data_IF_926805064356
#
_entry.id   IF_926805064356
#
_cell.length_a   1.000
_cell.length_b   1.000
_cell.length_c   1.000
_cell.angle_alpha   90.00
_cell.angle_beta   90.00
_cell.angle_gamma   90.00
#
_symmetry.space_group_name_H-M   'P 1'
#
loop_
_entity.id
_entity.type
_entity.pdbx_description
1 polymer ?
#
# COMPACT_ATOMS: atom_id res chain seq x y z
N UNK A 1 0.49 -9.65 41.47
CA UNK A 1 -0.04 -9.18 39.91
C UNK A 1 0.88 -9.67 38.97
N UNK A 2 0.33 -11.00 38.29
CA UNK A 2 1.07 -11.55 37.03
C UNK A 2 1.05 -10.16 36.17
N UNK A 3 1.72 -10.19 35.84
CA UNK A 3 2.05 -9.23 34.11
C UNK A 3 1.49 -10.30 32.96
N UNK A 4 0.07 -9.81 32.80
CA UNK A 4 -0.42 -10.07 31.21
C UNK A 4 0.61 -9.54 30.24
N UNK A 5 1.60 -10.43 29.99
CA UNK A 5 2.22 -10.45 28.37
C UNK A 5 1.13 -10.69 27.50
N UNK A 6 0.64 -9.00 26.94
CA UNK A 6 -0.08 -8.83 25.75
C UNK A 6 1.36 -9.88 24.52
N UNK A 7 1.20 -10.85 24.36
CA UNK A 7 1.51 -11.22 23.22
C UNK A 7 0.61 -10.72 22.09
N UNK A 8 1.13 -9.75 21.45
CA UNK A 8 0.40 -8.86 20.17
C UNK A 8 0.01 -10.45 19.15
N UNK A 9 -1.01 -10.87 19.21
CA UNK A 9 -1.78 -11.63 17.93
C UNK A 9 -1.10 -11.37 16.78
N UNK A 10 0.10 -12.10 16.56
CA UNK A 10 0.74 -12.04 15.06
C UNK A 10 -0.47 -12.37 13.90
N UNK A 11 -1.51 -12.16 13.91
CA UNK A 11 -2.86 -12.28 12.84
C UNK A 11 -1.26 -12.08 11.40
N UNK A 12 -1.10 -12.56 10.90
CA UNK A 12 -0.15 -12.10 9.54
C UNK A 12 -1.08 -13.43 8.17
N UNK A 13 -1.71 -12.35 7.16
CA UNK A 13 -2.32 -12.79 6.18
C UNK A 13 -1.57 -13.20 4.70
N UNK A 14 -1.65 -14.01 4.09
CA UNK A 14 -0.78 -13.98 3.08
C UNK A 14 -1.33 -12.20 1.79
N UNK A 15 -0.43 -12.25 1.04
CA UNK A 15 0.28 -11.55 -0.05
C UNK A 15 -0.92 -11.96 -1.14
N UNK A 16 -1.05 -12.97 -1.02
CA UNK A 16 -1.35 -13.88 -2.72
C UNK A 16 -0.19 -14.16 -3.48
N UNK A 17 1.03 -14.44 -3.08
CA UNK A 17 2.31 -14.39 -3.52
C UNK A 17 3.20 -15.27 -2.88
N UNK A 18 3.32 -16.32 -2.79
CA UNK A 18 3.87 -17.51 -2.06
C UNK A 18 5.48 -16.74 -1.70
N UNK A 19 6.42 -16.30 -2.83
CA UNK A 19 7.87 -15.61 -2.87
C UNK A 19 7.55 -14.28 -2.09
N UNK A 20 6.61 -13.53 -1.87
CA UNK A 20 6.14 -12.61 -0.84
C UNK A 20 6.07 -12.72 0.40
N UNK A 21 5.48 -13.83 0.82
CA UNK A 21 5.12 -14.10 2.17
C UNK A 21 6.35 -14.62 3.02
N UNK A 22 7.25 -15.63 1.80
CA UNK A 22 8.67 -15.76 2.24
C UNK A 22 9.45 -14.84 2.61
N UNK A 23 9.62 -13.48 2.24
CA UNK A 23 10.56 -12.15 2.04
C UNK A 23 10.08 -11.60 3.19
N UNK A 24 8.83 -10.98 3.15
CA UNK A 24 7.85 -10.43 4.22
C UNK A 24 7.57 -10.91 5.26
N UNK A 25 7.37 -12.01 5.54
CA UNK A 25 7.02 -12.84 6.19
C UNK A 25 5.35 -12.54 6.69
N UNK A 26 4.63 -12.14 5.42
CA UNK A 26 3.08 -12.28 5.72
C UNK A 26 2.81 -10.51 5.39
N UNK A 27 1.69 -10.58 5.24
CA UNK A 27 0.97 -9.37 5.66
C UNK A 27 0.28 -8.81 7.07
N UNK A 28 1.01 -8.21 7.81
CA UNK A 28 0.43 -7.75 9.08
C UNK A 28 -0.73 -7.04 8.88
N UNK A 29 -1.65 -7.51 10.65
CA UNK A 29 -3.19 -6.78 10.90
C UNK A 29 -2.49 -5.16 11.66
N UNK A 30 -1.73 -4.28 10.37
CA UNK A 30 -1.60 -3.05 10.40
C UNK A 30 -1.50 -2.58 8.96
N UNK A 31 -0.59 -1.31 9.48
CA UNK A 31 -0.19 -0.41 8.53
C UNK A 31 1.10 -0.86 7.59
N UNK A 32 0.70 -1.23 6.28
CA UNK A 32 1.67 -1.32 5.41
C UNK A 32 1.92 -0.06 4.60
N UNK A 33 3.09 0.49 4.44
CA UNK A 33 3.19 1.34 2.83
C UNK A 33 4.14 0.33 1.77
N UNK A 34 3.56 0.50 0.93
CA UNK A 34 3.85 0.34 -0.32
C UNK A 34 4.48 1.34 -1.42
N UNK A 35 5.43 1.52 -1.81
CA UNK A 35 6.23 2.52 -2.22
C UNK A 35 7.46 2.26 -3.26
N UNK A 36 7.61 3.10 -4.49
CA UNK A 36 8.46 2.92 -5.77
C UNK A 36 7.97 3.82 -6.51
N UNK A 37 8.88 3.66 -7.75
CA UNK A 37 8.34 4.24 -9.12
C UNK A 37 6.99 3.94 -9.45
N UNK A 38 6.49 4.63 -10.92
CA UNK A 38 5.24 4.30 -11.12
C UNK A 38 5.84 3.11 -12.29
N UNK A 39 4.57 1.95 -12.65
CA UNK A 39 4.52 0.87 -13.50
C UNK A 39 5.45 -0.03 -12.87
N UNK A 40 5.75 -0.06 -11.41
CA UNK A 40 6.49 -1.34 -10.42
C UNK A 40 5.59 -1.89 -9.85
N UNK A 41 4.37 -1.80 -10.24
CA UNK A 41 3.64 -3.19 -9.49
C UNK A 41 3.09 -3.31 -8.47
N UNK A 42 3.27 -2.14 -7.81
CA UNK A 42 2.49 -1.86 -6.75
C UNK A 42 0.44 -2.05 -6.46
N UNK A 43 0.30 -1.58 -7.00
CA UNK A 43 -1.22 -1.87 -7.49
C UNK A 43 -1.73 -3.50 -7.62
N UNK A 44 -0.56 -4.22 -8.39
CA UNK A 44 -1.09 -5.12 -8.93
C UNK A 44 -0.92 -6.34 -7.61
N UNK A 45 0.38 -5.90 -6.79
CA UNK A 45 0.82 -6.27 -5.11
C UNK A 45 -0.48 -6.13 -4.52
N UNK A 46 -1.36 -5.02 -4.36
CA UNK A 46 -2.36 -4.96 -3.68
C UNK A 46 -3.72 -5.69 -4.00
N UNK A 47 -3.74 -6.01 -5.39
CA UNK A 47 -5.22 -6.48 -6.23
C UNK A 47 -4.65 -8.35 -5.32
N UNK A 48 -3.60 -8.82 -5.41
CA UNK A 48 -3.19 -10.15 -4.83
C UNK A 48 -3.39 -10.50 -3.39
N UNK A 49 -3.47 -9.78 -2.77
CA UNK A 49 -3.81 -9.46 -1.23
C UNK A 49 -4.95 -9.09 -1.23
N UNK A 50 -5.74 -8.10 -1.63
CA UNK A 50 -7.12 -8.29 -1.72
C UNK A 50 -8.01 -9.55 -2.32
N UNK A 51 -7.43 -10.63 -3.41
CA UNK A 51 -8.09 -11.40 -3.82
C UNK A 51 -7.89 -12.52 -2.76
N UNK A 52 -6.70 -12.72 -2.10
CA UNK A 52 -6.29 -13.56 -1.38
C UNK A 52 -7.28 -12.98 0.35
N UNK A 53 -7.36 -12.28 0.62
CA UNK A 53 -8.28 -11.66 1.53
C UNK A 53 -9.67 -12.17 1.70
N UNK A 54 -9.84 -11.81 0.44
CA UNK A 54 -11.57 -12.28 -0.12
C UNK A 54 -11.83 -14.16 -0.07
N UNK A 55 -10.51 -14.51 -0.15
CA UNK A 55 -10.99 -15.85 -0.38
C UNK A 55 -10.78 -16.50 0.96
N UNK A 56 -9.76 -15.77 1.90
CA UNK A 56 -9.84 -16.10 3.40
C UNK A 56 -11.25 -15.91 3.92
N UNK A 57 -12.15 -15.64 2.90
CA UNK A 57 -13.64 -15.13 4.08
C UNK A 57 -13.54 -13.84 4.69
N UNK A 58 -12.86 -13.23 3.92
CA UNK A 58 -13.15 -11.59 4.47
C UNK A 58 -13.39 -10.26 3.33
N UNK A 59 -13.53 -9.38 4.01
CA UNK A 59 -13.81 -8.08 2.56
C UNK A 59 -12.61 -7.00 2.67
N UNK A 60 -12.60 -6.59 0.94
CA UNK A 60 -11.51 -5.74 1.00
C UNK A 60 -12.22 -4.89 0.39
N UNK A 61 -11.43 -3.17 0.85
CA UNK A 61 -11.93 -2.32 0.42
C UNK A 61 -10.66 -1.40 -0.08
N UNK A 62 -11.33 -0.86 -1.45
CA UNK A 62 -10.18 -0.36 -2.25
C UNK A 62 -10.85 1.05 -2.31
N UNK A 63 -9.96 1.95 -2.23
CA UNK A 63 -10.04 3.48 -2.28
C UNK A 63 -8.91 3.77 -3.11
N UNK A 64 -9.68 4.35 -4.01
CA UNK A 64 -8.72 4.37 -5.85
C UNK A 64 -8.97 6.10 -5.76
N UNK A 65 -8.33 6.46 -5.27
CA UNK A 65 -7.96 8.39 -5.45
C UNK A 65 -7.12 9.02 -6.63
N UNK A 66 -6.72 7.59 -7.74
CA UNK A 66 -5.84 8.38 -8.69
C UNK A 66 -7.29 8.11 -9.85
N UNK A 67 -8.50 7.18 -9.43
CA UNK A 67 -9.86 6.92 -10.44
C UNK A 67 -9.11 6.23 -11.75
N UNK A 68 -8.15 4.69 -11.19
CA UNK A 68 -7.50 4.53 -12.32
C UNK A 68 -7.81 2.58 -11.93
N UNK A 69 -9.08 2.00 -11.30
CA UNK A 69 -9.52 1.14 -11.14
C UNK A 69 -10.32 0.29 -12.48
N UNK A 70 -9.32 -0.43 -12.72
CA UNK A 70 -9.77 -1.76 -13.79
C UNK A 70 -10.12 -2.79 -13.26
N UNK A 71 -11.91 -2.95 -13.24
CA UNK A 71 -12.46 -4.27 -12.97
C UNK A 71 -11.92 -5.60 -13.68
N UNK A 72 -11.63 -5.49 -15.10
CA UNK A 72 -11.43 -6.73 -15.63
C UNK A 72 -9.81 -7.16 -15.34
N UNK A 73 -8.96 -5.81 -14.99
CA UNK A 73 -7.71 -5.89 -14.55
C UNK A 73 -7.52 -7.11 -13.35
N UNK A 74 -8.28 -6.37 -12.20
CA UNK A 74 -8.21 -7.34 -11.05
C UNK A 74 -8.87 -8.29 -11.04
N UNK A 75 -10.14 -8.74 -11.63
CA UNK A 75 -10.39 -10.19 -12.09
C UNK A 75 -9.66 -10.80 -12.44
N UNK A 76 -9.02 -10.82 -13.34
CA UNK A 76 -7.87 -11.43 -13.77
C UNK A 76 -6.39 -12.01 -12.67
N UNK A 77 -6.51 -11.05 -11.54
CA UNK A 77 -5.69 -11.13 -10.56
C UNK A 77 -6.21 -11.94 -9.23
N UNK A 78 -7.78 -12.73 -10.04
CA UNK A 78 -8.60 -13.60 -9.07
C UNK A 78 -9.02 -12.97 -7.49
N UNK A 79 -9.18 -11.23 -7.74
CA UNK A 79 -10.14 -10.65 -7.50
C UNK A 79 -11.40 -11.17 -7.72
N UNK A 80 -12.60 -11.11 -6.25
CA UNK A 80 -14.13 -11.06 -6.67
C UNK A 80 -14.52 -9.65 -6.50
N UNK A 81 -14.88 -8.88 -7.89
CA UNK A 81 -15.35 -7.74 -7.61
C UNK A 81 -16.23 -7.25 -8.10
N UNK A 82 -17.35 -8.59 -7.57
CA UNK A 82 -18.93 -8.39 -7.17
C UNK A 82 -18.90 -7.95 -5.47
N UNK A 83 -18.08 -8.72 -4.99
CA UNK A 83 -17.74 -8.65 -3.22
C UNK A 83 -16.93 -7.62 -3.17
N UNK A 84 -15.72 -6.78 -3.85
CA UNK A 84 -15.10 -5.74 -3.47
C UNK A 84 -15.74 -4.80 -3.75
N UNK A 85 -15.64 -4.10 -2.39
CA UNK A 85 -16.26 -2.50 -2.64
C UNK A 85 -14.99 -1.50 -2.81
N UNK A 86 -15.51 -0.68 -3.84
CA UNK A 86 -14.62 0.23 -4.58
C UNK A 86 -15.12 1.75 -4.36
N UNK A 87 -14.42 2.47 -3.95
CA UNK A 87 -14.85 4.02 -3.49
C UNK A 87 -13.61 4.94 -4.05
N UNK A 88 -14.37 5.93 -5.16
CA UNK A 88 -13.18 7.29 -5.98
C UNK A 88 -13.54 7.79 -5.63
N UNK A 89 -12.33 8.58 -4.80
CA UNK A 89 -12.58 9.29 -3.97
C UNK A 89 -11.37 9.84 -3.44
N UNK A 90 -10.99 11.11 -3.87
CA UNK A 90 -9.58 11.84 -3.37
C UNK A 90 -9.77 13.02 -2.55
N UNK A 91 -10.91 13.25 -2.37
CA UNK A 91 -10.44 13.90 -0.67
C UNK A 91 -10.23 13.43 0.65
N UNK A 92 -9.17 13.63 0.76
CA UNK A 92 -8.16 13.43 2.29
C UNK A 92 -8.40 12.88 3.25
N UNK A 93 -9.39 14.19 3.83
CA UNK A 93 -10.02 13.46 5.08
C UNK A 93 -11.36 12.82 4.40
N UNK A 94 -12.18 12.39 3.97
CA UNK A 94 -13.33 11.23 3.49
C UNK A 94 -12.94 10.12 3.20
N UNK A 95 -11.64 10.29 2.43
CA UNK A 95 -10.92 8.68 2.38
C UNK A 95 -10.47 8.37 3.69
N UNK A 96 -9.67 9.24 4.61
CA UNK A 96 -9.30 8.54 5.66
C UNK A 96 -10.42 8.38 6.60
N UNK A 97 -11.42 9.38 6.47
CA UNK A 97 -12.76 9.05 7.13
C UNK A 97 -13.32 7.60 7.51
N UNK A 98 -13.55 7.19 5.65
CA UNK A 98 -13.63 5.88 5.25
C UNK A 98 -12.60 4.63 5.89
N UNK A 99 -11.43 4.67 5.56
CA UNK A 99 -10.46 3.87 6.39
C UNK A 99 -10.72 3.27 7.95
N UNK A 100 -11.04 4.48 8.24
CA UNK A 100 -11.62 4.92 10.03
C UNK A 100 -12.45 3.57 10.11
N UNK A 101 -13.60 3.83 9.30
CA UNK A 101 -14.91 3.23 9.32
C UNK A 101 -14.76 1.72 9.31
N UNK A 102 -13.86 1.53 8.11
CA UNK A 102 -13.97 0.00 7.41
C UNK A 102 -12.86 -0.61 8.55
N UNK A 103 -11.94 -0.01 9.18
CA UNK A 103 -10.87 -0.74 9.53
C UNK A 103 -11.15 -1.27 11.55
N UNK A 104 -12.64 -0.10 11.88
CA UNK A 104 -13.33 -0.55 13.19
C UNK A 104 -14.57 -1.94 12.85
N UNK A 105 -14.90 -2.31 11.34
CA UNK A 105 -15.57 -3.57 11.36
C UNK A 105 -14.59 -4.81 11.22
N UNK A 106 -15.08 -5.43 12.36
CA UNK A 106 -14.08 -7.21 12.42
C UNK A 106 -13.84 -7.71 11.26
N UNK A 107 -14.93 -7.64 10.31
CA UNK A 107 -14.69 -8.85 9.07
C UNK A 107 -14.66 -7.95 7.62
N UNK A 108 -13.63 -6.49 7.62
CA UNK A 108 -13.59 -5.92 6.60
C UNK A 108 -11.76 -6.80 6.55
N UNK A 109 -10.74 -7.22 7.09
CA UNK A 109 -9.83 -7.74 6.04
C UNK A 109 -8.92 -7.14 5.86
N UNK A 110 -9.27 -6.09 5.07
CA UNK A 110 -8.00 -5.52 4.46
C UNK A 110 -8.46 -4.12 3.79
N UNK A 111 -8.38 -2.81 3.77
CA UNK A 111 -8.71 -1.68 3.46
C UNK A 111 -6.93 -0.94 2.08
N UNK A 112 -7.45 -1.06 1.37
CA UNK A 112 -6.33 -0.67 0.07
C UNK A 112 -6.47 1.11 -0.07
N UNK A 113 -5.38 2.08 -0.24
CA UNK A 113 -5.92 3.52 -0.50
C UNK A 113 -4.57 3.02 -1.48
N UNK A 114 -5.08 3.93 -3.03
CA UNK A 114 -4.81 3.94 -4.10
C UNK A 114 -4.61 5.31 -4.51
N UNK A 115 -3.94 6.10 -4.53
CA UNK A 115 -2.41 6.31 -4.23
C UNK A 115 -2.52 7.32 -3.20
N UNK A 116 -1.48 7.73 -1.95
CA UNK A 116 -1.46 8.81 -1.06
C UNK A 116 -0.91 9.55 -1.66
N UNK A 117 -0.62 9.79 -2.66
CA UNK A 117 0.24 11.12 -3.62
C UNK A 117 -0.97 11.66 -4.59
N UNK A 118 -2.39 11.29 -4.71
CA UNK A 118 -3.08 11.60 -5.28
C UNK A 118 -4.59 12.48 -4.01
N UNK A 119 -4.17 11.63 -2.96
CA UNK A 119 -5.51 12.51 -2.02
C UNK A 119 -4.85 14.05 -1.67
N UNK A 120 -6.04 14.93 -1.65
CA UNK A 120 -5.96 16.33 -1.53
C UNK A 120 -6.79 16.82 -0.52
N UNK A 121 -5.98 17.57 0.21
CA UNK A 121 -6.50 17.76 1.92
C UNK A 121 -7.64 19.13 1.16
N UNK A 122 -8.82 19.29 2.10
CA UNK A 122 -10.08 20.12 2.17
C UNK A 122 -9.18 21.46 2.18
N UNK A 123 -9.06 21.98 2.92
CA UNK A 123 -8.01 23.65 3.08
C UNK A 123 -7.14 23.48 1.83
N UNK A 124 -6.35 22.41 1.03
CA UNK A 124 -5.52 22.95 -0.29
C UNK A 124 -6.86 23.25 -1.28
N UNK A 125 -7.61 22.11 -1.45
CA UNK A 125 -8.58 22.12 -2.61
C UNK A 125 -9.28 23.76 -2.48
N UNK A 126 -9.98 24.26 -1.68
CA UNK A 126 -10.43 25.31 -1.28
C UNK A 126 -9.72 26.76 -2.09
N UNK A 127 -8.31 26.50 -2.30
CA UNK A 127 -7.49 27.52 -2.12
C UNK A 127 -6.45 27.10 -3.57
N UNK A 128 -6.87 26.32 -3.81
CA UNK A 128 -6.07 26.16 -5.36
C UNK A 128 -6.18 27.16 -6.19
N UNK A 129 -6.91 28.04 -6.35
CA UNK A 129 -6.33 29.13 -7.27
C UNK A 129 -6.05 30.94 -6.94
N UNK A 130 -5.89 30.89 -5.80
CA UNK A 130 -5.09 32.03 -5.00
C UNK A 130 -3.89 32.37 -4.69
N UNK A 131 -2.72 31.45 -4.61
CA UNK A 131 -1.67 31.28 -3.95
C UNK A 131 -0.71 30.40 -4.04
N UNK A 132 0.61 31.76 -4.35
CA UNK A 132 2.08 31.04 -5.12
C UNK A 132 2.53 29.72 -4.28
N UNK A 133 2.37 29.86 -3.00
CA UNK A 133 2.96 28.40 -2.32
C UNK A 133 2.42 27.29 -2.13
N UNK A 134 1.23 26.63 -3.14
CA UNK A 134 0.55 25.72 -2.96
C UNK A 134 1.29 24.51 -2.92
N UNK A 135 2.30 24.12 -3.23
CA UNK A 135 2.64 22.69 -2.85
C UNK A 135 3.40 22.57 -1.51
N UNK A 136 4.13 23.26 -0.57
CA UNK A 136 4.62 23.53 0.50
C UNK A 136 3.29 23.68 0.94
N UNK A 137 2.11 24.11 1.28
CA UNK A 137 0.92 24.07 1.74
C UNK A 137 0.66 22.90 2.00
N UNK A 138 0.29 21.90 0.83
CA UNK A 138 -0.05 20.61 0.03
C UNK A 138 0.73 19.75 1.31
N UNK A 139 1.96 19.40 0.79
CA UNK A 139 2.60 18.84 1.67
C UNK A 139 2.73 19.07 3.33
N UNK A 140 2.65 19.99 3.94
CA UNK A 140 2.77 20.25 5.19
C UNK A 140 1.26 19.76 5.10
N UNK A 141 -0.22 20.20 5.40
CA UNK A 141 -1.37 19.55 5.37
C UNK A 141 -1.59 18.13 5.15
N UNK A 142 -0.78 17.42 4.33
CA UNK A 142 -1.27 16.29 4.37
C UNK A 142 -0.28 15.46 5.33
N UNK A 143 0.87 16.15 5.57
CA UNK A 143 1.71 15.40 6.62
C UNK A 143 1.05 15.33 8.33
N UNK A 144 0.57 16.75 8.28
CA UNK A 144 -0.76 17.05 9.58
C UNK A 144 -1.48 16.30 9.86
N UNK A 145 -2.84 15.76 8.90
CA UNK A 145 -3.55 15.28 8.86
C UNK A 145 -3.50 13.58 8.88
N UNK A 146 -2.35 13.26 8.45
CA UNK A 146 -1.54 11.83 8.84
C UNK A 146 -0.96 11.50 10.23
N UNK A 147 -0.38 12.86 10.40
CA UNK A 147 0.06 12.47 11.47
C UNK A 147 -1.23 12.65 12.82
N UNK A 148 -2.16 13.02 13.12
CA UNK A 148 -3.59 12.82 13.58
C UNK A 148 -3.81 11.87 13.52
N UNK A 149 -4.29 10.97 12.64
CA UNK A 149 -5.16 10.07 12.37
C UNK A 149 -4.67 8.87 12.47
N UNK A 150 -3.04 8.50 12.15
CA UNK A 150 -2.45 7.04 11.97
C UNK A 150 -2.56 6.47 13.37
N UNK A 151 -2.05 7.11 14.35
CA UNK A 151 -2.19 6.57 15.85
C UNK A 151 -3.40 5.55 15.56
N UNK A 152 -4.96 6.01 15.28
CA UNK A 152 -5.83 5.86 16.16
C UNK A 152 -6.04 4.50 14.71
N UNK A 153 -6.04 4.73 13.35
CA UNK A 153 -5.53 3.59 12.55
C UNK A 153 -4.64 2.48 13.01
N UNK A 154 -3.93 2.58 13.40
CA UNK A 154 -2.82 1.33 14.20
C UNK A 154 -4.15 1.14 15.17
N UNK A 155 -4.29 1.70 16.07
CA UNK A 155 -5.45 0.52 17.01
C UNK A 155 -6.11 0.06 16.50
N UNK A 156 -7.07 0.72 15.33
CA UNK A 156 -8.33 0.07 14.79
C UNK A 156 -7.52 -1.62 14.16
N UNK A 157 -6.60 -0.94 13.67
CA UNK A 157 -5.72 -2.53 12.91
C UNK A 157 -6.03 -3.51 13.74
N UNK A 158 -5.35 -3.21 14.90
CA UNK A 158 -5.09 -4.04 15.82
C UNK A 158 -6.06 -4.51 16.52
N UNK A 159 -6.90 -4.04 16.65
CA UNK A 159 -8.63 -4.71 17.65
C UNK A 159 -9.04 -5.54 17.16
N UNK A 160 -9.41 -5.07 15.63
CA UNK A 160 -9.97 -5.98 14.83
C UNK A 160 -9.16 -6.81 13.51
N UNK A 161 -8.09 -6.93 13.90
CA UNK A 161 -7.22 -7.06 12.79
C UNK A 161 -7.11 -7.29 11.15
N UNK A 162 -7.53 -5.92 11.39
CA UNK A 162 -7.38 -5.73 9.98
C UNK A 162 -6.41 -5.01 9.31
N UNK A 163 -5.89 -5.11 8.09
CA UNK A 163 -4.86 -4.78 7.33
C UNK A 163 -4.77 -3.72 6.63
N UNK A 164 -3.82 -2.70 6.42
CA UNK A 164 -4.09 -1.51 5.67
C UNK A 164 -3.29 -1.26 4.66
N UNK A 165 -3.29 -1.08 3.38
CA UNK A 165 -1.96 -1.04 2.47
C UNK A 165 -1.75 0.45 1.82
N UNK A 166 -0.92 1.38 2.09
CA UNK A 166 -1.30 2.91 1.39
C UNK A 166 0.07 2.30 0.53
N UNK A 167 -0.59 2.62 -0.41
CA UNK A 167 0.55 2.82 -1.87
C UNK A 167 0.75 4.39 -1.64
N UNK A 168 1.81 4.23 -2.40
CA UNK A 168 3.07 5.83 -2.00
C UNK A 168 4.16 5.89 -3.46
N UNK A 169 4.05 6.92 -3.52
CA UNK A 169 5.21 7.26 -4.71
C UNK A 169 6.49 7.84 -4.41
N UNK A 170 7.32 7.48 -5.16
CA UNK A 170 8.73 7.69 -4.77
C UNK A 170 9.00 9.97 -5.35
N UNK A 171 9.64 10.63 -4.35
CA UNK A 171 9.38 11.99 -5.06
C UNK A 171 11.07 12.03 -4.72
N UNK A 172 11.91 13.29 -5.48
CA UNK A 172 12.81 13.90 -5.04
C UNK A 172 13.07 14.96 -4.47
N UNK A 173 13.85 15.11 -3.58
CA UNK A 173 13.88 16.17 -2.80
C UNK A 173 14.96 17.51 -2.98
N UNK A 174 14.37 18.08 -3.70
CA UNK A 174 15.29 19.22 -4.66
C UNK A 174 16.36 19.82 -3.22
N UNK A 175 17.70 19.84 -3.93
CA UNK A 175 19.01 20.90 -3.17
C UNK A 175 19.56 18.93 -2.27
N UNK A 176 19.28 18.22 -2.37
CA UNK A 176 20.10 16.91 -1.59
C UNK A 176 21.59 16.68 -2.52
N UNK A 177 22.67 17.25 -2.44
CA UNK A 177 23.58 16.78 -2.96
C UNK A 177 24.47 15.61 -2.72
N UNK A 178 24.25 15.35 -1.60
CA UNK A 178 24.53 13.96 -1.08
C UNK A 178 24.21 13.03 -0.50
N UNK A 179 24.07 11.54 -0.75
CA UNK A 179 23.35 10.60 0.10
C UNK A 179 22.11 9.95 -1.11
N UNK A 180 20.94 9.79 -0.41
CA UNK A 180 19.56 9.61 -1.25
C UNK A 180 18.54 10.70 -1.57
N UNK A 181 18.44 11.40 -2.35
CA UNK A 181 17.48 12.00 -2.41
C UNK A 181 15.98 11.51 -2.64
N UNK A 182 15.67 10.42 -2.79
CA UNK A 182 14.11 10.16 -2.38
C UNK A 182 14.15 10.05 -1.30
N UNK A 183 12.48 10.42 -1.26
CA UNK A 183 11.40 10.60 -0.05
C UNK A 183 10.07 9.81 -1.10
N UNK A 184 9.47 9.59 0.07
CA UNK A 184 7.96 9.21 0.21
C UNK A 184 6.94 10.45 0.36
N UNK A 185 5.75 10.84 0.01
CA UNK A 185 5.03 11.58 0.88
C UNK A 185 4.56 11.31 2.11
N UNK A 186 3.66 11.86 2.55
CA UNK A 186 2.84 11.55 3.83
C UNK A 186 4.33 11.62 5.13
N UNK A 187 5.16 12.11 5.11
CA UNK A 187 5.98 13.05 6.25
C UNK A 187 6.69 11.76 7.14
N UNK A 188 7.27 12.25 8.34
CA UNK A 188 7.82 11.07 9.05
C UNK A 188 6.99 10.12 9.66
N UNK A 189 5.45 10.74 10.10
CA UNK A 189 4.38 10.06 10.42
C UNK A 189 4.56 8.56 9.65
N UNK A 190 3.73 8.61 8.90
CA UNK A 190 3.62 7.16 7.65
C UNK A 190 4.83 6.11 8.09
N UNK A 191 5.98 7.07 7.73
CA UNK A 191 7.32 5.84 8.35
C UNK A 191 7.27 5.23 9.62
N UNK A 192 6.88 5.90 10.97
CA UNK A 192 7.08 5.38 11.79
C UNK A 192 5.85 4.71 12.07
N UNK A 193 4.82 4.74 11.64
CA UNK A 193 3.52 4.18 11.77
C UNK A 193 3.50 2.66 11.36
N UNK A 194 4.10 2.74 9.93
CA UNK A 194 4.16 1.73 8.98
C UNK A 194 4.77 0.39 9.76
N UNK A 195 4.26 -0.46 9.94
CA UNK A 195 5.10 -2.26 10.51
C UNK A 195 5.75 -2.86 9.26
N UNK A 196 5.63 -2.88 8.12
CA UNK A 196 6.20 -2.96 7.06
C UNK A 196 6.38 -1.82 5.64
N UNK A 197 7.63 -1.66 5.63
CA UNK A 197 7.86 -0.46 4.30
C UNK A 197 8.20 -1.34 3.04
N UNK A 198 7.63 -1.52 1.89
CA UNK A 198 8.11 -2.27 1.19
C UNK A 198 8.30 -1.81 -0.15
N UNK A 199 9.58 -1.50 -0.81
CA UNK A 199 10.11 -0.86 -1.69
C UNK A 199 9.75 -1.89 -3.04
N UNK A 200 8.87 -1.11 -3.88
CA UNK A 200 8.63 -2.07 -5.16
C UNK A 200 9.18 -1.47 -6.61
N UNK A 201 10.11 -1.87 -7.45
CA UNK A 201 11.03 -1.29 -8.35
C UNK A 201 10.68 -2.05 -9.62
N UNK A 202 10.00 -1.90 -10.41
CA UNK A 202 10.86 -2.53 -12.19
C UNK A 202 12.14 -2.64 -12.14
N UNK A 203 12.42 -3.76 -12.68
CA UNK A 203 13.78 -3.67 -13.49
C UNK A 203 13.82 -4.16 -14.75
N UNK A 204 14.22 -5.57 -15.16
CA UNK A 204 14.44 -5.77 -16.39
C UNK A 204 13.02 -6.39 -17.15
N UNK A 205 13.43 -5.76 -18.74
CA UNK A 205 12.37 -6.18 -19.14
C UNK A 205 12.05 -7.35 -19.74
N UNK A 206 10.88 -7.99 -19.81
CA UNK A 206 10.95 -9.03 -20.53
C UNK A 206 10.34 -9.73 -21.76
N UNK A 207 10.56 -9.97 -22.87
CA UNK A 207 10.39 -10.40 -23.87
C UNK A 207 10.38 -11.27 -24.70
N UNK A 208 9.55 -11.18 -25.81
CA UNK A 208 8.96 -12.60 -26.76
C UNK A 208 9.73 -12.24 -28.05
N UNK A 209 10.65 -12.79 -28.44
CA UNK A 209 10.98 -12.16 -29.57
C UNK A 209 11.50 -10.81 -29.55
N UNK A 210 10.47 -9.83 -30.48
CA UNK A 210 10.81 -8.32 -30.18
C UNK A 210 9.76 -7.47 -29.51
N UNK A 211 8.75 -8.40 -28.49
CA UNK A 211 7.82 -7.71 -28.24
C UNK A 211 7.64 -7.69 -26.31
N UNK A 212 8.06 -6.53 -26.12
CA UNK A 212 7.81 -6.82 -24.08
C UNK A 212 6.27 -7.08 -23.62
N UNK A 213 6.82 -8.36 -23.24
CA UNK A 213 5.18 -9.22 -22.47
C UNK A 213 5.25 -8.33 -21.23
N UNK A 214 6.54 -8.51 -20.28
CA UNK A 214 6.76 -8.43 -19.01
C UNK A 214 8.03 -7.46 -18.86
N UNK A 215 7.59 -7.53 -16.84
CA UNK A 215 9.17 -7.22 -16.17
C UNK A 215 9.49 -8.04 -15.44
N UNK A 216 10.87 -8.01 -14.51
CA UNK A 216 10.70 -8.71 -13.31
C UNK A 216 10.75 -7.32 -12.44
N UNK A 217 10.28 -7.20 -10.96
CA UNK A 217 9.51 -6.79 -10.27
C UNK A 217 11.08 -7.14 -9.43
N UNK A 218 11.56 -6.10 -8.52
CA UNK A 218 12.27 -6.19 -7.22
C UNK A 218 11.12 -5.49 -6.11
N UNK A 219 11.36 -6.19 -4.82
CA UNK A 219 10.99 -5.73 -3.85
C UNK A 219 11.86 -5.98 -2.66
N UNK A 220 11.67 -5.35 -1.65
CA UNK A 220 12.38 -4.89 -0.60
C UNK A 220 11.64 -4.63 0.48
N UNK A 221 12.12 -5.30 1.29
CA UNK A 221 11.24 -4.84 2.75
C UNK A 221 12.92 -3.80 3.32
N UNK A 222 12.22 -2.32 3.47
CA UNK A 222 13.18 -1.37 3.64
C UNK A 222 13.07 -1.46 5.80
N UNK A 223 11.75 -1.68 5.86
CA UNK A 223 11.07 -2.05 7.31
C UNK A 223 10.39 -2.76 7.51
N UNK A 224 10.70 -3.91 8.52
CA UNK A 224 9.68 -5.09 8.74
C UNK A 224 9.92 -5.08 10.42
N UNK A 225 9.17 -5.67 10.99
CA UNK A 225 9.16 -5.83 12.21
C UNK A 225 8.49 -7.26 12.57
N UNK A 226 8.25 -7.74 11.46
CA UNK A 226 7.59 -9.27 11.70
C UNK A 226 8.68 -10.51 11.07
N UNK A 227 9.17 -9.82 10.13
CA UNK A 227 10.71 -10.67 9.41
C UNK A 227 11.94 -9.54 9.93
N UNK A 228 13.05 -10.56 9.22
CA UNK A 228 14.24 -9.23 9.33
C UNK A 228 13.98 -8.71 8.09
N UNK A 229 14.18 -7.33 8.12
CA UNK A 229 14.34 -5.88 6.95
C UNK A 229 15.23 -6.77 5.61
N UNK A 230 15.72 -5.58 4.53
CA UNK A 230 16.26 -5.96 3.63
C UNK A 230 16.64 -7.02 2.77
N UNK A 231 15.82 -7.52 3.13
CA UNK A 231 15.17 -9.55 2.45
C UNK A 231 14.95 -8.88 1.04
N UNK A 232 15.67 -9.54 -0.17
CA UNK A 232 14.63 -9.21 -1.30
C UNK A 232 13.88 -10.27 -1.84
N UNK A 233 12.99 -10.28 -2.45
CA UNK A 233 12.19 -10.77 -4.18
C UNK A 233 12.06 -10.19 -5.06
N UNK A 234 12.38 -10.97 -5.96
CA UNK A 234 12.41 -10.63 -7.92
C UNK A 234 10.99 -11.28 -7.91
N UNK A 235 10.46 -11.14 -8.56
CA UNK A 235 9.41 -11.25 -9.17
C UNK A 235 8.89 -10.98 -10.82
N UNK A 236 8.11 -12.47 -11.23
CA UNK A 236 7.87 -12.05 -12.50
C UNK A 236 6.41 -10.78 -12.93
N UNK A 237 6.47 -10.00 -13.59
CA UNK A 237 5.19 -9.66 -13.91
C UNK A 237 4.93 -9.47 -15.24
N UNK A 238 3.78 -9.70 -15.55
CA UNK A 238 3.71 -10.11 -17.30
C UNK A 238 1.95 -9.31 -17.30
N UNK A 239 2.22 -8.42 -18.32
CA UNK A 239 1.28 -7.47 -18.75
C UNK A 239 0.03 -7.92 -18.72
N UNK A 240 -1.40 -7.53 -17.94
CA UNK A 240 -2.09 -8.30 -18.33
C UNK A 240 -2.63 -9.48 -17.25
N UNK A 241 -1.56 -10.42 -17.29
CA UNK A 241 -1.78 -11.55 -16.07
C UNK A 241 -1.16 -10.77 -14.96
N UNK A 242 -0.57 -10.52 -14.03
CA UNK A 242 -0.31 -9.86 -12.93
C UNK A 242 1.08 -10.87 -12.76
N UNK A 243 1.41 -11.57 -11.30
CA UNK A 243 2.40 -11.84 -11.24
C UNK A 243 2.64 -13.38 -11.45
N UNK A 244 3.80 -13.49 -12.08
CA UNK A 244 3.75 -15.16 -12.07
C UNK A 244 3.93 -15.89 -10.67
N UNK A 245 3.41 -17.15 -10.77
CA UNK A 245 3.71 -17.88 -9.57
C UNK A 245 5.35 -18.80 -10.05
N UNK A 246 6.23 -18.32 -8.70
CA UNK A 246 7.52 -19.13 -9.38
C UNK A 246 7.35 -20.51 -9.05
N UNK A 247 6.95 -21.52 -10.34
CA UNK A 247 7.00 -22.55 -9.98
C UNK A 247 8.45 -23.12 -9.08
N UNK A 248 8.13 -23.78 -8.03
CA UNK A 248 9.40 -23.96 -6.76
C UNK A 248 9.45 -25.76 -7.73
N UNK A 249 11.10 -25.43 -8.40
CA UNK A 249 12.22 -26.58 -8.27
C UNK A 249 12.24 -27.41 -7.48
#
# INVERSE_FOLDING_TARGET
>A
YGKKIFELPKIVRSWGNAELDRVLGGLPTHIVELFGPEGGGKSTIAYGALAECQRSGFRGLLLDAEYCYDKEYAKKLGVDTDKLIVVQESNMEDVLKLTSRFLAVPDTGLVVIDSLPALVPKAVRENILEKEDFNKRYVAERARLLSEILNSLVGQCYKHSNSLIIINQIREKVGVMFGNPETTPGGRALKHFSMQRVDVRPKDRIKTGTQIIGRSVKVRAVKNKIAPPEVIAILTLIYGKGFKENETK
#
